data_IF_880021783374
#
_entry.id   IF_880021783374
#
_cell.length_a   1.000
_cell.length_b   1.000
_cell.length_c   1.000
_cell.angle_alpha   90.00
_cell.angle_beta   90.00
_cell.angle_gamma   90.00
#
_symmetry.space_group_name_H-M   'P 1'
#
loop_
_entity.id
_entity.type
_entity.pdbx_description
1 polymer ?
#
# COMPACT_ATOMS: atom_id res chain seq x y z
N UNK A 1 -17.08 -14.72 23.05
CA UNK A 1 -18.19 -14.57 22.29
C UNK A 1 -18.60 -15.36 21.13
N UNK A 2 -19.73 -15.41 20.76
CA UNK A 2 -20.42 -16.56 19.45
C UNK A 2 -20.91 -15.09 19.01
N UNK A 3 -21.62 -13.92 19.18
CA UNK A 3 -22.14 -13.40 18.82
C UNK A 3 -21.36 -12.05 18.70
N UNK A 4 -21.29 -10.71 17.50
CA UNK A 4 -20.74 -9.50 17.66
C UNK A 4 -21.74 -8.80 18.79
N UNK A 5 -22.76 -8.80 18.71
CA UNK A 5 -23.74 -7.76 19.70
C UNK A 5 -23.41 -8.31 21.41
N UNK A 6 -23.30 -9.75 21.37
CA UNK A 6 -22.59 -9.98 22.58
C UNK A 6 -21.35 -9.15 23.32
N UNK A 7 -20.21 -9.32 22.67
CA UNK A 7 -19.09 -9.06 22.55
C UNK A 7 -18.84 -7.54 22.75
N UNK A 8 -19.90 -6.98 21.29
CA UNK A 8 -19.68 -5.07 21.56
C UNK A 8 -20.61 -4.59 23.00
N UNK A 9 -21.84 -5.17 23.64
CA UNK A 9 -22.41 -4.93 24.76
C UNK A 9 -21.62 -4.89 26.02
N UNK A 10 -21.17 -5.97 26.44
CA UNK A 10 -19.96 -6.26 27.53
C UNK A 10 -19.18 -5.42 27.17
N UNK A 11 -18.07 -5.53 26.09
CA UNK A 11 -16.29 -4.67 25.98
C UNK A 11 -16.62 -3.24 25.72
N UNK A 12 -17.56 -3.09 25.25
CA UNK A 12 -17.44 -1.24 24.36
C UNK A 12 -16.13 -1.05 23.89
N UNK A 13 -15.52 -1.35 23.10
CA UNK A 13 -13.86 -0.98 22.71
C UNK A 13 -14.64 0.23 21.67
N UNK A 14 -13.08 1.13 22.23
CA UNK A 14 -12.81 2.21 21.27
C UNK A 14 -12.03 1.95 19.93
N UNK A 15 -11.77 0.54 19.68
CA UNK A 15 -10.81 0.20 18.81
C UNK A 15 -11.33 -1.28 18.07
N UNK A 16 -11.94 -1.37 16.98
CA UNK A 16 -12.20 -2.80 16.75
C UNK A 16 -11.36 -3.22 15.72
N UNK A 17 -10.54 -3.96 15.55
CA UNK A 17 -9.66 -4.82 14.86
C UNK A 17 -10.56 -5.88 13.67
N UNK A 18 -10.92 -5.78 12.93
CA UNK A 18 -11.61 -6.64 11.51
C UNK A 18 -11.07 -7.20 10.85
N UNK A 19 -10.45 -8.34 10.94
CA UNK A 19 -9.53 -9.96 10.65
C UNK A 19 -10.80 -10.70 10.32
N UNK A 20 -12.11 -10.45 9.41
CA UNK A 20 -12.59 -11.39 8.84
C UNK A 20 -12.18 -11.41 7.47
N UNK A 21 -12.64 -12.48 6.40
CA UNK A 21 -13.09 -12.49 4.80
C UNK A 21 -13.19 -11.06 4.32
N UNK A 22 -12.62 -11.02 3.33
CA UNK A 22 -13.24 -9.51 1.93
C UNK A 22 -15.13 -9.74 2.40
N UNK A 23 -15.67 -10.19 1.70
CA UNK A 23 -16.39 -10.80 1.49
C UNK A 23 -18.12 -10.57 2.88
N UNK A 24 -17.18 -11.14 3.82
CA UNK A 24 -17.79 -10.38 4.92
C UNK A 24 -17.85 -9.12 5.75
N UNK A 25 -16.67 -7.94 5.33
CA UNK A 25 -16.37 -7.20 6.11
C UNK A 25 -17.69 -6.03 5.96
N UNK A 26 -18.18 -6.10 5.06
CA UNK A 26 -19.56 -5.26 5.03
C UNK A 26 -20.67 -5.34 6.12
N UNK A 27 -20.85 -6.57 6.12
CA UNK A 27 -22.04 -7.39 6.66
C UNK A 27 -21.47 -7.13 8.01
N UNK A 28 -20.28 -7.46 8.31
CA UNK A 28 -19.70 -6.89 9.89
C UNK A 28 -19.78 -5.93 10.53
N UNK A 29 -19.25 -4.69 9.44
CA UNK A 29 -19.74 -3.68 9.55
C UNK A 29 -20.57 -2.86 10.19
N UNK A 30 -21.92 -3.21 9.49
CA UNK A 30 -23.48 -3.18 9.50
C UNK A 30 -23.74 -3.63 11.01
N UNK A 31 -23.69 -5.07 11.01
CA UNK A 31 -23.85 -5.47 12.50
C UNK A 31 -23.01 -4.73 13.82
N UNK A 32 -21.59 -4.18 13.42
CA UNK A 32 -21.34 -3.32 14.19
C UNK A 32 -22.14 -2.04 14.96
N UNK A 33 -22.05 -1.32 13.52
CA UNK A 33 -23.00 0.06 13.80
C UNK A 33 -24.70 0.15 14.18
N UNK A 34 -24.90 -1.42 14.10
CA UNK A 34 -26.27 -1.12 14.20
C UNK A 34 -26.46 -1.56 15.88
N UNK A 35 -25.45 -2.31 16.48
CA UNK A 35 -25.63 -2.30 17.69
C UNK A 35 -24.56 -1.61 18.51
N UNK A 36 -23.30 -0.73 18.20
CA UNK A 36 -22.38 -0.49 18.66
C UNK A 36 -21.49 0.55 17.80
N UNK A 37 -21.25 2.12 18.36
CA UNK A 37 -20.28 2.96 17.40
C UNK A 37 -18.93 2.69 17.68
N UNK A 38 -18.16 2.08 17.66
CA UNK A 38 -16.61 2.31 17.94
C UNK A 38 -16.10 3.64 17.57
N UNK A 39 -15.22 4.32 18.23
CA UNK A 39 -14.21 5.24 17.93
C UNK A 39 -13.45 5.43 16.63
N UNK A 40 -12.75 3.90 16.15
CA UNK A 40 -12.11 3.54 15.29
C UNK A 40 -12.05 2.32 15.29
N UNK A 41 -11.79 1.61 13.84
CA UNK A 41 -12.02 0.58 13.21
C UNK A 41 -11.02 0.08 12.07
N UNK A 42 -9.86 -1.32 13.09
CA UNK A 42 -8.68 -1.29 11.43
C UNK A 42 -9.20 -2.65 11.22
N UNK A 43 -9.79 -1.95 9.40
CA UNK A 43 -9.30 -3.27 8.71
C UNK A 43 -8.65 -4.17 7.76
N UNK A 44 -8.60 -5.47 7.92
CA UNK A 44 -7.55 -5.80 6.73
C UNK A 44 -8.06 -5.80 5.68
N UNK A 45 -6.64 -5.30 4.62
CA UNK A 45 -7.14 -5.54 3.39
C UNK A 45 -7.44 -6.63 2.70
N UNK A 46 -7.77 -6.53 1.28
CA UNK A 46 -8.33 -5.64 0.70
C UNK A 46 -9.64 -4.83 1.49
N UNK A 47 -9.86 -3.46 1.42
CA UNK A 47 -11.23 -3.48 2.23
C UNK A 47 -12.53 -3.34 1.25
N UNK A 48 -13.20 -4.00 1.74
CA UNK A 48 -14.39 -5.09 0.71
C UNK A 48 -13.85 -6.04 0.03
N UNK A 49 -14.93 -6.61 -1.09
CA UNK A 49 -14.80 -7.53 -2.16
C UNK A 49 -14.53 -6.96 -3.20
N UNK A 50 -15.28 -5.52 -3.51
CA UNK A 50 -15.26 -4.84 -4.99
C UNK A 50 -14.94 -3.67 -4.52
N UNK A 51 -15.58 -2.62 -5.46
CA UNK A 51 -15.00 -0.89 -5.04
C UNK A 51 -16.42 -0.81 -4.68
N UNK A 52 -17.82 -1.26 -5.04
CA UNK A 52 -18.80 -0.86 -4.49
C UNK A 52 -19.13 -1.65 -3.13
N UNK A 53 -18.56 -1.75 -2.39
CA UNK A 53 -18.37 -3.11 -1.02
C UNK A 53 -17.61 -1.47 -0.17
N UNK A 54 -16.06 -1.30 -0.46
CA UNK A 54 -15.49 -0.11 -0.31
C UNK A 54 -16.23 0.87 -0.18
N UNK A 55 -16.81 1.39 -1.19
CA UNK A 55 -17.82 2.68 -1.41
C UNK A 55 -18.84 2.32 0.15
N UNK A 56 -19.33 1.61 0.37
CA UNK A 56 -20.55 1.20 1.24
C UNK A 56 -19.85 1.53 2.87
N UNK A 57 -18.77 0.41 2.52
CA UNK A 57 -17.83 0.31 4.09
C UNK A 57 -17.50 2.17 4.40
N UNK A 58 -16.64 2.69 3.27
CA UNK A 58 -16.63 4.26 3.75
C UNK A 58 -17.91 5.01 4.20
N UNK A 59 -18.71 5.00 3.54
CA UNK A 59 -19.92 5.47 4.21
C UNK A 59 -20.34 5.45 5.18
N UNK A 60 -20.64 4.43 5.69
CA UNK A 60 -21.14 3.66 6.85
C UNK A 60 -20.63 4.32 8.25
N UNK A 61 -18.83 3.78 8.02
CA UNK A 61 -18.10 4.96 8.95
C UNK A 61 -17.63 6.16 8.76
N UNK A 62 -17.67 7.12 7.83
CA UNK A 62 -18.49 8.36 7.82
C UNK A 62 -19.35 8.81 8.27
N UNK A 63 -20.69 8.05 8.14
CA UNK A 63 -21.98 8.53 8.37
C UNK A 63 -21.82 8.47 9.80
N UNK A 64 -21.02 7.31 10.58
CA UNK A 64 -21.46 7.38 12.04
C UNK A 64 -20.01 7.94 12.89
N UNK A 65 -19.38 8.76 11.81
CA UNK A 65 -18.16 9.04 12.73
C UNK A 65 -17.03 8.63 13.20
N UNK A 66 -16.95 6.90 12.59
CA UNK A 66 -15.94 5.96 13.11
C UNK A 66 -14.47 6.72 12.06
N UNK A 67 -13.82 6.36 12.69
CA UNK A 67 -12.24 6.19 11.88
C UNK A 67 -11.85 5.44 11.33
N UNK A 68 -11.69 4.85 10.00
CA UNK A 68 -11.75 4.00 8.81
C UNK A 68 -9.86 4.01 8.84
N UNK A 69 -9.77 2.63 8.91
CA UNK A 69 -7.95 2.56 9.14
C UNK A 69 -8.12 1.30 8.02
N UNK A 70 -7.11 1.16 7.32
CA UNK A 70 -6.78 -0.35 6.73
C UNK A 70 -5.38 -0.87 6.71
N UNK A 71 -4.95 -2.30 7.27
CA UNK A 71 -3.78 -2.66 7.21
C UNK A 71 -3.16 -2.81 5.99
N UNK A 72 -2.79 -1.72 5.60
CA UNK A 72 -1.71 -1.79 4.42
C UNK A 72 -0.34 -1.46 5.17
N UNK A 73 0.19 -2.60 5.72
CA UNK A 73 1.69 -2.76 6.44
C UNK A 73 2.94 -1.63 5.99
N UNK A 74 2.62 -1.77 4.07
CA UNK A 74 3.93 -1.23 3.83
C UNK A 74 4.44 -0.05 4.06
N UNK A 75 3.26 0.67 4.18
CA UNK A 75 3.49 2.18 4.80
C UNK A 75 3.73 2.23 6.05
N UNK A 76 3.45 1.38 6.69
CA UNK A 76 3.96 1.73 8.03
C UNK A 76 5.19 1.33 8.73
N UNK A 77 6.38 0.73 7.59
CA UNK A 77 7.54 0.37 8.00
C UNK A 77 8.38 1.56 7.95
N UNK A 78 9.32 1.82 9.04
CA UNK A 78 10.41 2.55 9.09
C UNK A 78 10.98 3.05 7.68
N UNK A 79 11.55 2.06 7.27
CA UNK A 79 11.95 2.27 5.62
C UNK A 79 11.32 2.80 4.94
N UNK A 80 9.81 2.78 4.83
CA UNK A 80 8.85 3.17 3.90
C UNK A 80 8.75 4.79 4.18
N UNK A 81 8.72 4.72 5.17
CA UNK A 81 8.45 6.57 6.14
C UNK A 81 9.80 7.41 5.51
N UNK A 82 10.89 6.49 5.68
CA UNK A 82 12.11 7.01 5.25
C UNK A 82 12.49 7.75 3.71
N UNK A 83 12.12 6.13 2.97
CA UNK A 83 11.57 7.15 1.30
C UNK A 83 11.09 8.05 1.44
N UNK A 84 9.54 8.33 1.78
CA UNK A 84 9.05 9.02 2.08
C UNK A 84 9.61 10.19 2.79
N UNK A 85 10.20 10.85 3.09
CA UNK A 85 10.76 11.84 4.03
C UNK A 85 11.65 12.05 2.91
N UNK A 86 12.64 11.34 2.24
CA UNK A 86 13.93 11.70 1.28
C UNK A 86 13.01 12.11 0.04
N UNK A 87 11.77 11.93 -0.03
CA UNK A 87 11.25 12.68 -1.19
C UNK A 87 10.23 13.73 -1.32
N UNK A 88 10.08 13.78 0.17
CA UNK A 88 9.47 15.41 0.60
C UNK A 88 10.67 16.17 0.50
N UNK A 89 11.91 15.84 0.94
CA UNK A 89 12.92 16.65 1.13
C UNK A 89 13.35 16.63 -0.21
N UNK A 90 13.20 16.30 -1.27
CA UNK A 90 13.44 16.25 -2.70
C UNK A 90 15.01 15.79 -3.22
N UNK A 91 15.37 15.18 -2.11
CA UNK A 91 16.18 13.86 -1.94
C UNK A 91 16.17 12.94 -3.23
N UNK A 92 15.21 12.47 -3.62
CA UNK A 92 14.57 11.53 -4.17
C UNK A 92 13.87 12.33 -5.36
N UNK A 93 13.98 13.20 -6.38
CA UNK A 93 13.18 14.15 -7.01
C UNK A 93 13.29 13.81 -8.35
N UNK A 94 11.65 14.14 -9.14
CA UNK A 94 11.66 13.76 -10.47
C UNK A 94 12.73 14.75 -11.61
N UNK A 95 12.95 13.94 -12.40
CA UNK A 95 12.18 13.18 -13.39
C UNK A 95 12.06 11.66 -12.56
N UNK A 96 11.10 10.65 -12.41
CA UNK A 96 11.42 9.71 -11.54
C UNK A 96 10.85 8.42 -12.84
N UNK A 97 11.46 7.17 -12.47
CA UNK A 97 10.68 5.80 -13.28
C UNK A 97 10.69 5.00 -12.54
N UNK A 98 9.73 4.36 -12.41
CA UNK A 98 10.01 3.12 -11.08
C UNK A 98 9.20 1.93 -12.11
N UNK A 99 10.06 0.94 -11.44
CA UNK A 99 9.43 -0.30 -11.58
C UNK A 99 9.44 -1.37 -10.51
N UNK A 100 7.93 -2.31 -10.34
CA UNK A 100 7.59 -2.78 -9.23
C UNK A 100 7.29 -4.37 -10.04
N UNK A 101 7.83 -5.52 -9.48
CA UNK A 101 7.47 -6.42 -9.70
C UNK A 101 6.92 -7.04 -8.51
N UNK A 102 5.87 -7.84 -8.98
CA UNK A 102 4.74 -8.67 -7.70
C UNK A 102 4.76 -9.54 -8.74
N UNK A 103 4.09 -10.94 -7.48
CA UNK A 103 3.51 -11.66 -7.42
C UNK A 103 2.40 -11.98 -6.73
N UNK A 104 1.32 -13.04 -6.97
CA UNK A 104 -0.04 -13.51 -6.50
C UNK A 104 -0.70 -12.62 -6.32
N UNK A 105 -1.15 -12.10 -7.45
CA UNK A 105 -2.21 -11.37 -7.77
C UNK A 105 -2.34 -10.19 -7.62
N UNK A 106 -3.17 -8.80 -8.23
CA UNK A 106 -2.95 -7.87 -8.14
C UNK A 106 -3.90 -6.94 -6.92
N UNK A 107 -4.77 -7.94 -6.35
CA UNK A 107 -5.94 -8.22 -5.26
C UNK A 107 -5.08 -7.85 -4.00
N UNK A 108 -4.22 -9.24 -4.27
CA UNK A 108 -3.57 -9.84 -2.88
C UNK A 108 -2.28 -8.91 -2.53
N UNK A 109 -1.75 -9.46 -3.52
CA UNK A 109 -0.10 -8.36 -2.86
C UNK A 109 0.17 -7.09 -4.20
N UNK A 110 -0.14 -6.78 -5.55
CA UNK A 110 -0.30 -5.85 -5.78
C UNK A 110 -0.61 -4.58 -5.25
N UNK A 111 -1.91 -4.85 -4.29
CA UNK A 111 -2.85 -3.70 -4.28
C UNK A 111 -2.43 -2.92 -2.71
N UNK A 112 -0.82 -3.89 -1.97
CA UNK A 112 0.02 -3.02 -1.41
C UNK A 112 1.22 -2.21 -1.99
N UNK A 113 1.02 -2.42 -2.69
CA UNK A 113 2.04 -1.44 -3.80
C UNK A 113 1.66 -0.46 -4.58
N UNK A 114 0.34 -0.48 -4.91
CA UNK A 114 -0.54 0.77 -5.32
C UNK A 114 -0.59 1.47 -4.23
N UNK A 115 -0.75 1.16 -2.96
CA UNK A 115 -0.99 2.13 -1.64
C UNK A 115 0.53 2.47 -1.33
N UNK A 116 1.50 1.62 -1.23
CA UNK A 116 2.69 2.62 -1.13
C UNK A 116 3.11 3.69 -2.24
N UNK A 117 2.53 3.37 -3.49
CA UNK A 117 2.67 4.48 -4.76
C UNK A 117 2.07 5.37 -4.32
N UNK A 118 0.93 5.49 -3.61
CA UNK A 118 -0.09 6.45 -3.01
C UNK A 118 0.52 7.60 -2.40
N UNK A 119 0.81 6.56 -1.24
CA UNK A 119 1.62 7.32 -0.11
C UNK A 119 2.85 8.59 -0.49
N UNK A 120 3.59 7.52 -1.38
CA UNK A 120 4.84 8.25 -1.65
C UNK A 120 4.68 9.47 -2.58
N UNK A 121 3.99 9.13 -3.75
CA UNK A 121 3.82 9.82 -4.96
C UNK A 121 2.24 11.00 -5.00
N UNK A 122 1.18 10.28 -3.94
CA UNK A 122 0.27 11.36 -3.83
C UNK A 122 -1.29 10.34 -4.96
N UNK A 123 -2.04 11.29 -5.60
CA UNK A 123 -3.08 10.51 -6.58
C UNK A 123 -2.69 9.98 -7.87
N UNK A 124 -2.72 9.18 -7.76
CA UNK A 124 -3.09 7.71 -9.39
C UNK A 124 -3.59 9.21 -10.37
N UNK A 125 -2.80 9.45 -11.12
CA UNK A 125 -3.86 10.34 -12.18
C UNK A 125 -3.99 9.49 -13.53
N UNK A 126 -3.41 8.27 -13.78
CA UNK A 126 -4.21 7.61 -15.15
C UNK A 126 -3.95 6.45 -14.94
N UNK A 127 -4.46 5.51 -15.51
CA UNK A 127 -3.80 3.71 -15.23
C UNK A 127 -3.77 2.99 -16.62
N UNK A 128 -2.91 2.88 -17.20
CA UNK A 128 -2.85 2.15 -18.58
C UNK A 128 -2.23 0.60 -18.82
N UNK A 129 -3.11 -0.58 -18.84
CA UNK A 129 -3.30 -2.22 -18.41
C UNK A 129 -2.59 -2.40 -20.07
N UNK A 130 -1.47 -2.64 -20.03
CA UNK A 130 -0.22 -3.28 -21.25
C UNK A 130 -0.75 -4.56 -21.67
N UNK A 131 -1.09 -5.38 -20.72
CA UNK A 131 -1.79 -6.92 -20.72
C UNK A 131 -2.32 -7.04 -19.49
N UNK A 132 -3.42 -7.49 -19.73
CA UNK A 132 -4.33 -8.28 -18.59
C UNK A 132 -3.56 -9.00 -17.49
N UNK A 133 -2.46 -10.05 -18.54
CA UNK A 133 -2.04 -10.91 -17.36
C UNK A 133 -2.84 -12.31 -17.37
N UNK A 134 -2.41 -12.82 -16.60
CA UNK A 134 -2.99 -14.63 -16.31
C UNK A 134 -4.13 -14.40 -15.24
N UNK A 135 -4.72 -14.78 -15.05
CA UNK A 135 -5.47 -15.49 -13.84
C UNK A 135 -4.92 -16.15 -12.77
N UNK A 136 -4.21 -16.31 -11.44
CA UNK A 136 -3.38 -16.80 -10.86
C UNK A 136 -4.25 -17.92 -9.73
N UNK A 137 -5.10 -19.22 -9.42
CA UNK A 137 -5.45 -19.44 -8.33
C UNK A 137 -6.84 -18.71 -7.77
N UNK A 138 -6.53 -18.43 -6.64
CA UNK A 138 -8.03 -17.86 -5.95
C UNK A 138 -7.20 -16.49 -5.46
N UNK A 139 -6.05 -15.99 -6.32
CA UNK A 139 -5.40 -14.79 -6.06
C UNK A 139 -5.58 -13.30 -7.16
N UNK A 140 -6.76 -13.91 -7.99
CA UNK A 140 -6.93 -13.71 -9.04
C UNK A 140 -5.79 -12.54 -10.60
N UNK A 141 -6.23 -11.43 -11.10
CA UNK A 141 -5.74 -11.80 -12.32
C UNK A 141 -4.52 -10.69 -12.09
N UNK A 142 -3.37 -10.72 -13.04
CA UNK A 142 -1.90 -10.22 -12.52
C UNK A 142 -1.55 -9.49 -13.77
N UNK A 143 -2.35 -8.37 -14.14
CA UNK A 143 -1.89 -7.47 -14.87
C UNK A 143 -0.83 -6.87 -14.80
N UNK A 144 -0.29 -6.83 -16.54
CA UNK A 144 1.27 -5.31 -16.19
C UNK A 144 0.29 -4.42 -16.71
N UNK A 145 0.82 -3.36 -16.37
CA UNK A 145 0.04 -1.99 -16.02
C UNK A 145 1.51 -0.96 -16.11
N UNK A 146 1.08 0.40 -16.64
CA UNK A 146 1.52 1.89 -15.94
C UNK A 146 0.77 2.54 -15.51
N UNK A 147 1.07 3.15 -14.25
CA UNK A 147 0.27 3.96 -13.51
C UNK A 147 1.04 5.21 -13.42
N UNK A 148 0.34 6.42 -14.09
CA UNK A 148 1.02 7.60 -14.02
C UNK A 148 0.93 8.47 -12.71
N UNK A 149 1.26 9.08 -12.24
CA UNK A 149 1.49 10.01 -10.96
C UNK A 149 1.91 11.48 -11.18
N UNK A 150 1.86 12.69 -10.73
CA UNK A 150 2.50 13.93 -10.86
C UNK A 150 3.97 14.06 -11.05
N UNK A 151 4.20 13.37 -10.58
CA UNK A 151 5.82 13.57 -10.42
C UNK A 151 6.32 12.04 -11.14
N UNK A 152 5.79 11.35 -11.36
CA UNK A 152 6.30 9.91 -11.40
C UNK A 152 5.52 8.81 -12.46
N UNK A 153 6.26 8.15 -13.05
CA UNK A 153 5.84 6.58 -13.58
C UNK A 153 6.22 5.37 -13.12
N UNK A 154 4.86 4.84 -13.05
CA UNK A 154 5.28 3.22 -12.44
C UNK A 154 4.80 1.91 -13.05
N UNK A 155 5.80 1.53 -13.64
CA UNK A 155 5.54 0.36 -14.06
C UNK A 155 5.18 -0.87 -13.48
N UNK A 156 4.18 -1.77 -13.32
CA UNK A 156 3.93 -2.98 -12.75
C UNK A 156 4.08 -4.03 -13.54
N UNK A 157 5.07 -4.93 -13.00
CA UNK A 157 5.38 -5.97 -13.85
C UNK A 157 4.99 -7.39 -12.97
N UNK A 158 3.97 -8.35 -13.16
CA UNK A 158 3.67 -9.49 -12.56
C UNK A 158 5.27 -10.64 -12.75
N UNK A 159 5.26 -11.47 -11.66
CA UNK A 159 6.18 -12.65 -11.73
C UNK A 159 5.34 -13.72 -11.38
N UNK A 160 5.67 -15.17 -11.42
CA UNK A 160 5.37 -16.11 -11.37
C UNK A 160 5.39 -16.48 -9.99
N UNK A 161 4.39 -16.69 -9.35
CA UNK A 161 4.30 -17.07 -7.78
C UNK A 161 4.57 -18.88 -7.59
N UNK A 162 4.48 -19.64 -8.47
CA UNK A 162 4.22 -20.87 -8.80
C UNK A 162 6.14 -21.13 -8.29
N UNK A 163 7.06 -20.51 -8.88
CA UNK A 163 8.27 -20.94 -9.28
C UNK A 163 9.04 -20.32 -7.27
N UNK A 164 8.92 -19.05 -7.22
CA UNK A 164 9.14 -18.24 -5.83
C UNK A 164 8.07 -17.15 -5.65
N UNK A 165 7.64 -16.65 -4.62
CA UNK A 165 7.35 -15.35 -4.49
C UNK A 165 8.26 -14.54 -4.78
N UNK A 166 7.90 -13.01 -5.06
CA UNK A 166 8.80 -12.18 -6.15
C UNK A 166 8.41 -10.61 -5.33
N UNK A 167 8.64 -10.02 -4.94
CA UNK A 167 8.93 -8.44 -5.26
C UNK A 167 9.96 -7.88 -5.28
N UNK A 168 9.93 -6.49 -6.03
CA UNK A 168 10.94 -5.46 -5.93
C UNK A 168 10.48 -4.04 -6.68
N UNK A 169 10.74 -3.12 -5.79
CA UNK A 169 10.58 -1.78 -6.03
C UNK A 169 11.90 -1.59 -6.78
N UNK A 170 12.35 -0.72 -7.79
CA UNK A 170 13.41 -0.08 -8.22
C UNK A 170 12.58 1.46 -8.56
N UNK A 171 13.49 2.16 -8.39
CA UNK A 171 13.46 3.96 -8.72
C UNK A 171 14.93 4.35 -8.80
N UNK A 172 14.38 5.01 -10.32
CA UNK A 172 15.75 5.67 -10.58
C UNK A 172 15.37 6.99 -10.52
N UNK A 173 16.47 7.95 -10.48
CA UNK A 173 16.50 9.40 -10.18
C UNK A 173 17.46 10.18 -10.60
N UNK A 174 17.47 11.66 -10.52
CA UNK A 174 18.80 12.35 -11.36
C UNK A 174 20.15 12.42 -10.73
N UNK A 175 19.67 11.28 -9.22
CA UNK A 175 20.83 11.47 -8.04
C UNK A 175 21.14 10.72 -7.54
N UNK A 176 20.64 9.39 -8.15
CA UNK A 176 20.74 8.09 -7.76
C UNK A 176 19.69 6.89 -8.01
N UNK A 177 19.41 5.82 -7.11
CA UNK A 177 19.08 4.67 -7.51
C UNK A 177 18.50 3.89 -6.31
N UNK A 178 17.19 3.78 -6.09
CA UNK A 178 16.58 3.31 -4.71
C UNK A 178 16.23 1.83 -5.52
N UNK A 179 16.59 0.56 -4.35
CA UNK A 179 16.25 -0.81 -4.96
C UNK A 179 15.91 -1.32 -3.21
N UNK A 180 14.36 -1.83 -3.85
CA UNK A 180 13.84 -2.67 -2.38
C UNK A 180 13.46 -3.61 -2.96
N UNK A 181 13.49 -4.82 -2.37
CA UNK A 181 13.77 -6.33 -2.95
C UNK A 181 12.87 -6.97 -1.28
N UNK A 182 12.79 -8.50 -1.55
CA UNK A 182 12.50 -9.48 -0.49
C UNK A 182 13.08 -8.84 0.92
N UNK A 183 14.27 -8.68 1.14
CA UNK A 183 15.24 -8.31 2.66
C UNK A 183 15.98 -7.64 2.56
N UNK A 184 16.05 -6.37 1.07
CA UNK A 184 17.34 -5.76 0.70
C UNK A 184 16.82 -4.40 0.46
N UNK A 185 16.85 -3.32 0.95
CA UNK A 185 16.53 -2.10 0.64
C UNK A 185 18.10 -1.35 1.08
N UNK A 186 18.07 -0.71 -0.38
CA UNK A 186 19.04 0.23 -0.69
C UNK A 186 19.10 1.13 -1.66
N UNK A 187 20.58 2.33 -1.41
CA UNK A 187 20.03 3.47 -2.14
C UNK A 187 21.86 3.18 -2.72
N UNK A 188 21.85 4.28 -4.11
CA UNK A 188 23.11 4.01 -4.83
C UNK A 188 22.75 5.22 -5.18
N UNK A 189 24.09 6.19 -4.59
CA UNK A 189 24.61 7.37 -5.00
C UNK A 189 25.14 7.86 -6.63
N UNK A 190 24.85 8.66 -7.25
CA UNK A 190 24.53 8.73 -8.71
C UNK A 190 26.70 9.76 -8.33
N UNK A 191 27.97 9.37 -9.21
CA UNK A 191 28.60 9.67 -8.65
C UNK A 191 29.52 9.85 -10.53
N UNK A 192 30.04 11.52 -10.36
CA UNK A 192 30.92 12.04 -11.86
C UNK A 192 32.33 11.20 -12.31
N UNK A 193 32.07 10.54 -13.25
CA UNK A 193 33.54 9.88 -14.06
C UNK A 193 34.72 10.47 -13.78
N UNK A 194 35.49 10.40 -13.15
CA UNK A 194 37.18 10.98 -13.34
C UNK A 194 37.17 10.55 -14.92
N UNK A 195 37.28 10.25 -15.38
CA UNK A 195 37.97 9.25 -16.63
C UNK A 195 37.21 9.88 -17.94
N UNK A 196 35.87 10.23 -17.73
CA UNK A 196 35.10 10.92 -18.63
C UNK A 196 34.54 11.98 -18.31
N UNK A 197 34.84 13.35 -18.89
CA UNK A 197 34.25 14.44 -18.41
C UNK A 197 32.61 14.49 -18.78
N UNK A 198 31.93 14.47 -18.41
CA UNK A 198 30.79 15.10 -18.52
C UNK A 198 29.71 13.46 -18.24
N UNK A 199 30.64 12.65 -18.11
CA UNK A 199 29.53 11.24 -17.49
C UNK A 199 29.37 10.82 -16.49
N UNK A 200 28.74 10.29 -15.70
CA UNK A 200 27.96 10.01 -14.18
C UNK A 200 28.12 8.56 -14.67
N UNK A 201 27.94 7.96 -13.63
CA UNK A 201 27.38 6.69 -13.27
C UNK A 201 26.92 6.41 -11.90
N UNK A 202 26.71 4.91 -11.19
CA UNK A 202 26.07 4.72 -10.16
C UNK A 202 26.83 4.27 -9.17
N UNK A 203 27.43 4.60 -8.08
CA UNK A 203 28.49 3.72 -7.07
C UNK A 203 28.96 3.05 -6.59
N UNK A 204 30.00 2.11 -7.21
CA UNK A 204 30.04 1.04 -6.21
C UNK A 204 30.06 0.98 -4.71
N UNK A 205 29.45 1.82 -4.04
CA UNK A 205 29.25 2.00 -2.85
C UNK A 205 27.96 1.68 -2.44
N UNK A 206 26.91 1.10 -1.71
CA UNK A 206 25.63 0.68 -1.59
C UNK A 206 25.42 0.82 -0.35
N UNK A 207 24.30 2.12 -0.02
CA UNK A 207 23.78 2.39 1.56
C UNK A 207 22.90 1.74 1.55
N UNK A 208 22.61 0.56 2.83
CA UNK A 208 22.13 -0.61 2.88
C UNK A 208 20.68 0.18 4.11
N UNK A 209 19.65 0.43 3.91
CA UNK A 209 18.79 0.76 4.88
C UNK A 209 17.93 -0.33 5.16
N UNK A 210 18.16 -0.47 6.92
CA UNK A 210 17.56 -1.76 7.76
C UNK A 210 15.95 -1.58 7.78
N UNK A 211 15.07 -3.21 7.19
CA UNK A 211 14.24 -3.43 6.89
C UNK A 211 13.73 -3.56 8.71
N UNK A 212 12.46 -3.04 8.64
CA UNK A 212 11.16 -3.10 9.78
C UNK A 212 10.75 -4.26 9.63
N UNK A 213 10.31 -5.08 8.52
CA UNK A 213 9.83 -5.89 8.36
C UNK A 213 9.20 -7.06 9.20
N UNK A 214 10.24 -7.74 9.62
CA UNK A 214 9.93 -8.70 10.75
C UNK A 214 9.17 -8.39 12.02
N UNK A 215 8.74 -6.67 12.11
CA UNK A 215 8.28 -6.38 13.05
C UNK A 215 6.64 -5.54 12.57
N UNK A 216 6.63 -6.12 11.15
CA UNK A 216 5.59 -4.91 10.63
C UNK A 216 4.10 -4.58 11.74
N UNK A 217 3.78 -6.00 12.60
CA UNK A 217 2.49 -5.56 12.92
C UNK A 217 2.89 -4.34 14.18
N UNK A 218 3.68 -4.60 14.91
CA UNK A 218 4.31 -3.75 15.77
C UNK A 218 4.16 -2.09 14.80
N UNK A 219 4.87 -2.02 14.08
CA UNK A 219 4.79 -0.90 13.72
C UNK A 219 3.05 -0.36 12.75
N UNK A 220 2.57 -1.33 12.56
CA UNK A 220 1.12 -0.80 12.11
C UNK A 220 0.24 -0.58 13.80
N UNK A 221 0.59 -1.34 14.99
CA UNK A 221 -0.03 -0.68 15.76
C UNK A 221 0.63 0.35 16.40
N UNK A 222 1.77 1.09 16.19
CA UNK A 222 2.00 2.06 16.55
C UNK A 222 2.02 3.39 15.57
N UNK A 223 1.26 3.28 14.49
CA UNK A 223 0.94 3.70 13.47
C UNK A 223 -0.58 4.15 13.86
N UNK A 224 -0.77 3.35 14.14
CA UNK A 224 -2.35 3.48 14.69
C UNK A 224 -2.69 4.28 15.82
N UNK A 225 -2.15 4.34 16.43
CA UNK A 225 -1.78 4.54 18.43
C UNK A 225 -1.63 6.16 17.18
N UNK A 226 -0.97 6.75 17.05
CA UNK A 226 -0.72 8.04 16.87
C UNK A 226 -1.55 8.51 15.59
N UNK A 227 -2.44 7.59 14.66
CA UNK A 227 -3.51 8.17 14.45
C UNK A 227 -4.69 8.40 15.07
N UNK A 228 -4.96 7.39 16.30
CA UNK A 228 -5.88 7.60 17.32
C UNK A 228 -6.08 8.54 17.96
N UNK A 229 -4.78 9.10 18.25
CA UNK A 229 -4.18 9.88 19.39
C UNK A 229 -4.27 11.49 18.62
N UNK A 230 -4.45 11.54 17.53
CA UNK A 230 -4.64 13.08 16.58
C UNK A 230 -3.22 13.19 16.01
N UNK A 231 -1.87 12.56 16.10
CA UNK A 231 -0.45 12.46 15.71
C UNK A 231 -0.57 12.14 14.16
N UNK A 232 0.61 12.71 13.63
CA UNK A 232 0.69 12.44 11.91
C UNK A 232 1.30 11.08 12.09
N UNK A 233 0.47 10.52 10.86
CA UNK A 233 0.78 8.66 10.90
C UNK A 233 0.71 8.61 9.54
N UNK A 234 1.79 7.23 9.40
CA UNK A 234 1.64 6.77 7.77
C UNK A 234 0.29 5.69 7.12
N UNK A 235 -0.56 5.29 8.67
CA UNK A 235 -1.70 4.08 8.67
C UNK A 235 -2.72 4.60 6.86
N UNK A 236 -2.79 3.92 6.59
CA UNK A 236 -3.83 4.35 5.55
C UNK A 236 -5.06 4.27 5.42
N UNK A 237 -6.24 5.39 5.43
CA UNK A 237 -7.36 5.52 5.77
C UNK A 237 -7.84 4.47 5.11
N UNK A 238 -9.66 4.87 5.80
CA UNK A 238 -10.86 4.29 4.50
C UNK A 238 -10.70 5.03 2.82
N UNK A 239 -10.09 6.11 3.26
CA UNK A 239 -10.10 6.95 1.86
C UNK A 239 -9.28 6.83 0.94
N UNK A 240 -8.08 6.34 1.46
CA UNK A 240 -7.01 5.84 1.03
C UNK A 240 -6.92 4.47 0.19
N UNK A 241 -7.46 3.37 1.06
CA UNK A 241 -7.73 2.19 0.68
C UNK A 241 -8.83 2.11 -0.56
N UNK A 242 -9.51 3.02 -0.68
CA UNK A 242 -10.61 2.99 -1.57
C UNK A 242 -9.96 3.56 -2.85
N UNK A 243 -9.27 4.79 -2.86
CA UNK A 243 -8.36 5.25 -3.61
C UNK A 243 -7.87 3.75 -4.55
N UNK A 244 -6.80 3.23 -3.63
CA UNK A 244 -6.44 2.08 -3.73
C UNK A 244 -7.22 0.70 -4.75
N UNK A 245 -8.49 0.71 -4.44
CA UNK A 245 -9.50 -0.20 -4.79
C UNK A 245 -9.61 0.13 -6.33
N UNK A 246 -9.94 1.38 -6.45
CA UNK A 246 -10.17 2.38 -7.42
C UNK A 246 -9.52 2.04 -8.54
N UNK A 247 -8.13 1.89 -8.23
CA UNK A 247 -6.94 1.51 -9.48
C UNK A 247 -7.13 0.41 -9.70
N UNK A 248 -7.59 -0.61 -9.06
CA UNK A 248 -7.22 -2.14 -8.94
C UNK A 248 -8.46 -2.56 -9.78
N UNK A 249 -9.63 -2.01 -9.62
CA UNK A 249 -10.69 -1.72 -10.40
C UNK A 249 -10.69 -1.28 -12.01
N UNK A 250 -10.33 -0.23 -11.97
CA UNK A 250 -9.79 -0.02 -12.97
C UNK A 250 -8.14 -0.75 -14.22
N UNK A 251 -7.54 -1.85 -13.41
CA UNK A 251 -6.65 -2.59 -13.78
C UNK A 251 -7.35 -3.64 -14.10
N UNK A 252 -8.50 -4.15 -13.62
CA UNK A 252 -8.94 -5.56 -13.49
C UNK A 252 -10.38 -5.81 -14.73
N UNK A 253 -11.10 -4.22 -14.57
CA UNK A 253 -12.34 -4.46 -15.55
C UNK A 253 -11.54 -3.69 -17.05
N UNK A 254 -10.69 -2.96 -17.61
CA UNK A 254 -10.22 -2.61 -18.60
C UNK A 254 -10.12 -4.37 -19.45
N UNK A 255 -10.60 -4.33 -20.56
CA UNK A 255 -10.15 -5.41 -21.66
C UNK A 255 -9.52 -4.97 -22.81
#
# INVERSE_FOLDING_TARGET
>A
YTLVEDALNEVKPDLIILAVPTSSQLDVIKQITDCFVPKSILCEKPMGDNLEDGKKIVSICRKNNINLYVNYVRRCLPESKEIKNKIDKGIINSPMKIIIWYSKGMKHNGAHFINLMEYWFGKCLDVKVMNKGREFKNFGFEPFAHLMFENSEVIMIPAWEEYFSHYSIEIVCPIGRLYWGHNRLEWTNKIKSKNFKGYSYLSDEVEVIPSGLEKYQMHVADELFLAMTGNPSSISSGEHALQTLHIIDLMLSKD
#
